data_IF_535457271515
#
_entry.id   IF_535457271515
#
_cell.length_a   1.000
_cell.length_b   1.000
_cell.length_c   1.000
_cell.angle_alpha   90.00
_cell.angle_beta   90.00
_cell.angle_gamma   90.00
#
_symmetry.space_group_name_H-M   'P 1'
#
loop_
_entity.id
_entity.type
_entity.pdbx_description
1 polymer ?
#
# COMPACT_ATOMS: atom_id res chain seq x y z
N UNK A 1 3.90 -9.57 -14.00
CA UNK A 1 2.41 -9.03 -14.74
C UNK A 1 1.36 -10.63 -14.85
N UNK A 2 1.73 -11.52 -15.36
CA UNK A 2 0.81 -12.38 -15.61
C UNK A 2 0.61 -13.36 -14.57
N UNK A 3 1.21 -13.29 -13.61
CA UNK A 3 1.00 -14.00 -12.34
C UNK A 3 0.21 -13.01 -11.44
N UNK A 4 0.27 -12.29 -11.49
CA UNK A 4 -1.44 -10.82 -10.58
C UNK A 4 -2.11 -10.86 -11.88
N UNK A 5 -2.06 -10.79 -13.05
CA UNK A 5 -3.11 -10.97 -13.51
C UNK A 5 -4.45 -12.51 -14.08
N UNK A 6 -3.51 -13.53 -13.92
CA UNK A 6 -3.95 -14.81 -14.40
C UNK A 6 -4.23 -15.69 -12.94
N UNK A 7 -3.61 -15.47 -11.59
CA UNK A 7 -3.77 -16.16 -10.44
C UNK A 7 -3.87 -14.95 -8.83
N UNK A 8 -4.48 -13.79 -9.14
CA UNK A 8 -5.11 -12.93 -8.43
C UNK A 8 -5.85 -11.87 -8.71
N UNK A 9 -6.82 -11.72 -7.80
CA UNK A 9 -7.84 -10.59 -8.14
C UNK A 9 -6.91 -9.11 -8.18
N UNK A 10 -6.39 -8.60 -8.06
CA UNK A 10 -5.11 -7.51 -7.90
C UNK A 10 -5.52 -6.27 -8.56
N UNK A 11 -5.98 -6.37 -10.06
CA UNK A 11 -6.86 -5.55 -10.88
C UNK A 11 -8.45 -5.32 -10.78
N UNK A 12 -8.36 -6.00 -10.21
CA UNK A 12 -10.20 -5.92 -9.57
C UNK A 12 -10.30 -5.71 -8.10
N UNK A 13 -9.59 -5.88 -7.32
CA UNK A 13 -9.67 -5.99 -5.72
C UNK A 13 -9.79 -4.47 -5.50
N UNK A 14 -10.65 -4.09 -4.43
CA UNK A 14 -10.56 -2.63 -3.30
C UNK A 14 -8.80 -2.17 -3.14
N UNK A 15 -8.34 -1.29 -2.53
CA UNK A 15 -7.37 -0.99 -1.71
C UNK A 15 -8.15 -0.82 -0.30
N UNK A 16 -9.18 -1.09 0.20
CA UNK A 16 -10.08 -1.40 1.66
C UNK A 16 -11.39 -1.08 1.55
N UNK A 17 -12.42 -1.70 2.27
CA UNK A 17 -13.78 -2.23 2.69
C UNK A 17 -14.33 -0.88 2.66
N UNK A 18 -13.87 0.18 3.42
CA UNK A 18 -14.74 1.55 3.37
C UNK A 18 -14.05 2.86 3.27
N UNK A 19 -13.02 2.92 3.36
CA UNK A 19 -12.06 4.18 2.99
C UNK A 19 -11.46 4.51 1.37
N UNK A 20 -10.55 4.80 1.82
CA UNK A 20 -9.61 5.06 0.11
C UNK A 20 -10.01 3.59 -0.70
N UNK A 21 -9.96 4.16 -2.07
CA UNK A 21 -9.75 2.64 -2.92
C UNK A 21 -10.91 1.95 -2.83
N UNK A 22 -12.25 1.67 -1.85
CA UNK A 22 -13.32 1.00 -1.62
C UNK A 22 -14.49 0.75 -2.93
N UNK A 23 -13.54 0.50 -3.82
CA UNK A 23 -14.23 -0.02 -5.17
C UNK A 23 -13.78 -0.83 -6.46
N UNK A 24 -14.05 -1.21 -7.14
CA UNK A 24 -13.48 -2.18 -8.07
C UNK A 24 -12.14 -1.58 -8.49
N UNK A 25 -11.10 -2.68 -8.52
CA UNK A 25 -9.92 -1.60 -9.00
C UNK A 25 -9.11 -0.49 -8.31
N UNK A 26 -9.46 -0.68 -6.95
CA UNK A 26 -9.13 0.59 -6.20
C UNK A 26 -7.72 0.13 -5.71
N UNK A 27 -7.42 -0.85 -5.64
CA UNK A 27 -6.18 -1.79 -4.93
C UNK A 27 -4.98 -1.11 -6.49
N UNK A 28 -5.31 -1.40 -7.53
CA UNK A 28 -4.11 -0.81 -8.74
C UNK A 28 -4.30 0.66 -8.71
N UNK A 29 -4.86 1.04 -8.67
CA UNK A 29 -5.46 2.56 -8.58
C UNK A 29 -4.54 3.37 -7.22
N UNK A 30 -4.89 2.66 -6.00
CA UNK A 30 -3.46 2.84 -5.05
C UNK A 30 -2.17 2.74 -4.71
N UNK A 31 -1.61 0.96 -5.78
CA UNK A 31 -0.70 1.20 -5.85
C UNK A 31 0.28 1.91 -7.06
N UNK A 32 -0.78 2.67 -8.01
CA UNK A 32 0.22 3.68 -9.02
C UNK A 32 -0.14 4.97 -8.19
N UNK A 33 -1.22 5.36 -7.29
CA UNK A 33 -0.42 6.26 -6.66
C UNK A 33 0.74 6.30 -5.73
N UNK A 34 0.94 5.37 -5.22
CA UNK A 34 2.15 5.10 -4.35
C UNK A 34 3.30 5.20 -5.03
N UNK A 35 3.13 4.53 -6.59
CA UNK A 35 4.70 4.85 -6.81
C UNK A 35 4.74 6.09 -7.43
N UNK A 36 3.98 6.68 -7.58
CA UNK A 36 3.92 8.40 -8.25
C UNK A 36 4.68 9.14 -7.64
N UNK A 37 3.88 8.61 -5.63
CA UNK A 37 4.55 9.58 -4.92
C UNK A 37 5.84 8.90 -4.85
N UNK A 38 5.96 8.28 -4.44
CA UNK A 38 7.53 7.28 -3.97
C UNK A 38 8.62 7.65 -4.65
N UNK A 39 8.27 8.04 -6.08
CA UNK A 39 9.17 8.09 -7.09
C UNK A 39 9.75 9.85 -7.02
N UNK A 40 8.23 10.60 -6.63
CA UNK A 40 8.56 12.30 -6.67
C UNK A 40 9.11 12.46 -5.57
N UNK A 41 9.46 11.36 -4.41
CA UNK A 41 9.71 11.62 -3.01
C UNK A 41 11.37 11.00 -3.30
N UNK A 42 11.52 10.20 -3.59
CA UNK A 42 12.93 9.78 -3.66
C UNK A 42 13.49 10.27 -4.69
N UNK A 43 13.26 11.54 -6.30
CA UNK A 43 13.80 12.27 -6.71
C UNK A 43 14.25 13.50 -5.70
N UNK A 44 13.37 14.08 -5.14
CA UNK A 44 13.04 15.14 -4.09
C UNK A 44 14.64 15.09 -3.03
N UNK A 45 14.56 14.20 -2.32
CA UNK A 45 15.68 13.59 -1.52
C UNK A 45 16.98 13.20 -1.83
N UNK A 46 17.23 12.52 -3.23
CA UNK A 46 18.03 12.50 -3.98
C UNK A 46 18.55 14.37 -4.51
N UNK A 47 17.78 15.08 -4.52
CA UNK A 47 18.22 16.25 -5.12
C UNK A 47 18.88 17.37 -4.11
N UNK A 48 19.96 17.47 -4.62
CA UNK A 48 20.81 18.95 -3.22
C UNK A 48 20.00 19.96 -3.40
N UNK A 49 20.30 20.46 -2.04
CA UNK A 49 19.67 21.63 -1.93
C UNK A 49 19.60 22.87 -3.05
N UNK A 50 20.76 23.23 -3.15
CA UNK A 50 22.04 23.99 -3.85
C UNK A 50 21.16 23.63 -5.29
N UNK A 51 20.61 22.54 -6.37
CA UNK A 51 20.59 21.39 -7.61
C UNK A 51 19.89 22.93 -8.37
N UNK A 52 20.43 22.83 -9.26
CA UNK A 52 19.39 23.83 -10.57
C UNK A 52 18.43 23.32 -11.41
N UNK A 53 18.13 21.82 -10.81
CA UNK A 53 17.26 21.20 -11.35
C UNK A 53 17.07 19.65 -10.41
N UNK A 54 16.08 18.73 -10.64
CA UNK A 54 15.94 17.62 -10.14
C UNK A 54 16.77 16.95 -10.17
N UNK A 55 17.36 15.66 -9.30
CA UNK A 55 18.51 14.67 -9.52
C UNK A 55 18.07 13.56 -10.85
N UNK A 56 18.72 12.90 -10.85
CA UNK A 56 18.49 11.66 -12.10
C UNK A 56 17.95 10.64 -10.87
N UNK A 57 17.08 9.84 -11.63
CA UNK A 57 17.37 8.49 -10.60
C UNK A 57 17.96 7.45 -11.55
N UNK A 58 18.46 6.78 -11.02
CA UNK A 58 18.97 5.43 -11.40
C UNK A 58 17.85 4.45 -11.86
N UNK A 59 18.62 3.35 -13.15
CA UNK A 59 17.49 2.44 -13.43
C UNK A 59 17.52 1.32 -12.34
N UNK A 60 18.81 1.29 -11.29
CA UNK A 60 18.22 0.60 -10.02
C UNK A 60 17.28 1.36 -9.20
N UNK A 61 17.33 2.26 -8.76
CA UNK A 61 16.20 3.50 -7.77
C UNK A 61 15.14 3.40 -8.93
N UNK A 62 14.65 3.36 -9.64
CA UNK A 62 13.35 3.26 -10.39
C UNK A 62 12.62 1.54 -10.49
N UNK A 63 13.76 0.63 -10.89
CA UNK A 63 13.51 -0.58 -10.24
C UNK A 63 12.69 -0.81 -8.88
N UNK A 64 13.74 -0.60 -8.03
CA UNK A 64 12.59 -0.43 -6.51
C UNK A 64 11.88 0.54 -6.38
N UNK A 65 11.94 1.84 -6.92
CA UNK A 65 10.26 2.36 -6.96
C UNK A 65 9.48 1.98 -7.43
N UNK A 66 9.15 0.79 -8.26
CA UNK A 66 8.30 0.33 -9.11
C UNK A 66 7.94 -1.02 -8.01
N UNK A 67 8.59 -1.97 -7.65
CA UNK A 67 8.45 -2.90 -7.01
C UNK A 67 8.00 -2.53 -5.57
N UNK A 68 8.71 -1.38 -4.66
CA UNK A 68 7.83 -0.90 -3.71
C UNK A 68 6.24 -0.17 -3.69
N UNK A 69 6.30 0.36 -4.54
CA UNK A 69 5.23 1.35 -4.90
C UNK A 69 3.81 0.42 -5.94
N UNK A 70 4.52 -0.33 -6.76
CA UNK A 70 3.54 -1.36 -7.11
C UNK A 70 2.63 -2.55 -6.14
N UNK A 71 3.78 -2.97 -5.59
CA UNK A 71 3.39 -4.47 -4.79
C UNK A 71 3.28 -4.11 -3.24
N UNK A 72 3.41 -3.48 -2.71
CA UNK A 72 4.07 -3.08 -1.26
C UNK A 72 2.49 -3.73 -0.57
N UNK A 73 1.27 -3.83 -1.28
CA UNK A 73 -0.21 -4.09 -0.84
C UNK A 73 -0.48 -5.18 -1.17
N UNK A 74 0.57 -6.01 -2.14
CA UNK A 74 -0.69 -7.21 -2.51
C UNK A 74 -0.93 -8.63 -1.94
N UNK A 75 -0.95 -8.12 -0.74
CA UNK A 75 -1.76 -8.77 0.43
C UNK A 75 -3.10 -8.64 0.65
N UNK A 76 -3.22 -7.81 0.19
CA UNK A 76 -5.04 -7.39 -0.40
C UNK A 76 -5.45 -7.70 -1.55
N UNK A 77 -5.13 -8.09 -1.91
CA UNK A 77 -5.78 -9.87 -3.30
C UNK A 77 -6.47 -10.84 -2.61
N UNK A 78 -7.04 -10.96 -2.91
CA UNK A 78 -7.83 -12.12 -2.82
C UNK A 78 -8.70 -12.61 -1.18
N UNK A 79 -9.05 -11.07 -0.95
CA UNK A 79 -9.76 -10.79 0.90
C UNK A 79 -10.79 -10.01 0.93
N UNK A 80 -11.15 -9.32 -0.30
CA UNK A 80 -12.31 -8.55 0.03
C UNK A 80 -13.57 -9.51 -1.23
N UNK A 81 -14.60 -9.77 0.07
CA UNK A 81 -15.69 -10.08 -0.46
C UNK A 81 -16.66 -9.17 -0.84
N UNK A 82 -17.61 -8.96 -2.23
CA UNK A 82 -19.26 -8.31 -1.64
C UNK A 82 -19.88 -9.22 -1.04
N UNK A 83 -20.28 -8.28 0.25
CA UNK A 83 -21.50 -9.47 0.99
C UNK A 83 -22.86 -7.92 1.34
N UNK A 84 -24.19 -8.58 1.06
CA UNK A 84 -25.31 -8.01 1.52
C UNK A 84 -24.99 -7.53 3.04
N UNK A 85 -25.36 -6.00 3.41
CA UNK A 85 -25.36 -5.20 4.62
C UNK A 85 -26.12 -4.83 4.94
N UNK A 86 -26.70 -4.07 6.45
CA UNK A 86 -27.29 -2.93 6.25
C UNK A 86 -26.79 -2.06 7.11
N UNK A 87 -27.73 -1.11 7.14
CA UNK A 87 -27.10 0.40 7.39
C UNK A 87 -28.28 0.98 7.76
N UNK A 88 -28.75 1.86 8.83
CA UNK A 88 -29.42 3.06 9.25
C UNK A 88 -29.21 4.22 8.24
N UNK A 89 -29.97 4.50 7.39
CA UNK A 89 -30.04 5.83 6.45
C UNK A 89 -29.97 7.04 7.39
N UNK A 90 -29.38 8.09 7.43
CA UNK A 90 -28.95 9.05 8.29
C UNK A 90 -29.63 10.28 8.50
N UNK A 91 -30.65 9.89 7.17
CA UNK A 91 -31.16 10.81 7.12
C UNK A 91 -32.94 10.47 6.98
N UNK A 92 -33.05 9.39 6.53
CA UNK A 92 -34.43 9.13 6.62
C UNK A 92 -34.72 7.92 8.41
N UNK A 93 -33.53 7.74 8.34
CA UNK A 93 -33.65 6.79 9.90
C UNK A 93 -33.86 5.11 9.44
N UNK A 94 -34.43 4.93 8.49
CA UNK A 94 -34.71 3.76 7.92
C UNK A 94 -33.53 2.52 7.53
N UNK A 95 -33.56 1.23 7.95
CA UNK A 95 -32.96 0.49 7.62
C UNK A 95 -32.78 0.26 6.12
N UNK A 96 -31.99 0.15 5.67
CA UNK A 96 -31.47 -0.43 3.94
C UNK A 96 -30.45 -1.12 3.98
N UNK A 97 -30.99 -2.67 2.65
CA UNK A 97 -29.76 -3.48 2.67
C UNK A 97 -28.44 -2.64 1.51
N UNK A 98 -27.13 -2.79 1.65
CA UNK A 98 -26.55 -1.99 0.64
C UNK A 98 -25.55 -3.55 0.45
N UNK A 99 -24.86 -3.51 -1.10
CA UNK A 99 -23.61 -4.09 -1.31
C UNK A 99 -22.08 -3.34 -0.16
N UNK A 100 -21.53 -4.33 0.46
CA UNK A 100 -20.09 -3.96 0.73
C UNK A 100 -19.11 -4.76 0.74
N UNK A 101 -18.29 -4.16 0.69
CA UNK A 101 -16.87 -5.03 1.05
C UNK A 101 -16.77 -5.37 2.45
N UNK A 102 -16.22 -7.07 2.75
CA UNK A 102 -16.13 -7.88 3.69
C UNK A 102 -14.54 -8.60 3.67
N UNK A 103 -13.99 -8.07 4.61
CA UNK A 103 -12.55 -8.72 4.76
C UNK A 103 -12.39 -10.01 5.25
N UNK A 104 -12.21 -11.11 4.54
CA UNK A 104 -11.74 -12.35 4.59
C UNK A 104 -10.47 -12.78 4.79
N UNK A 105 -9.16 -13.29 5.59
CA UNK A 105 -8.01 -12.96 5.29
C UNK A 105 -7.83 -15.08 5.48
N UNK A 106 -7.53 -15.66 4.28
CA UNK A 106 -7.64 -16.94 4.45
C UNK A 106 -5.99 -17.23 4.63
N UNK A 107 -5.15 -16.65 4.89
CA UNK A 107 -3.45 -16.52 5.31
C UNK A 107 -3.20 -15.28 6.16
N UNK A 108 -3.32 -15.32 7.16
CA UNK A 108 -3.34 -13.71 8.10
C UNK A 108 -1.87 -13.92 8.95
N UNK A 109 -0.74 -13.76 8.09
CA UNK A 109 0.50 -13.27 8.27
C UNK A 109 0.86 -12.05 8.88
N UNK A 110 -0.26 -11.37 8.74
CA UNK A 110 0.01 -9.90 8.98
C UNK A 110 -0.09 -9.00 7.67
N UNK A 111 0.04 -7.63 7.78
CA UNK A 111 -0.40 -6.99 6.86
C UNK A 111 1.21 -6.74 6.02
N UNK A 112 2.15 -6.60 6.57
CA UNK A 112 3.70 -6.22 5.63
C UNK A 112 4.43 -7.55 5.27
N UNK A 113 4.02 -8.35 6.30
CA UNK A 113 4.88 -10.17 6.22
C UNK A 113 4.21 -10.42 4.97
N UNK A 114 2.61 -10.15 4.60
CA UNK A 114 1.87 -11.22 4.23
C UNK A 114 2.22 -10.31 2.21
N UNK A 115 2.42 -9.47 2.25
CA UNK A 115 2.93 -9.08 1.38
C UNK A 115 4.37 -9.49 0.76
N UNK A 116 4.78 -9.20 1.75
CA UNK A 116 6.61 -9.89 1.32
C UNK A 116 6.54 -11.49 1.14
N UNK A 117 5.62 -12.27 1.87
CA UNK A 117 5.68 -13.27 1.81
C UNK A 117 4.97 -13.59 -0.31
N UNK A 118 4.20 -12.91 0.11
CA UNK A 118 3.51 -13.14 -1.67
C UNK A 118 4.34 -13.18 -2.64
N UNK A 119 5.21 -11.31 -2.48
CA UNK A 119 6.32 -10.99 -3.74
C UNK A 119 7.41 -11.96 -3.75
N UNK A 120 8.16 -12.56 -2.25
CA UNK A 120 9.46 -13.55 -2.57
C UNK A 120 9.18 -14.85 -3.27
N UNK A 121 7.85 -15.19 -3.08
CA UNK A 121 7.55 -16.30 -4.51
C UNK A 121 7.55 -15.59 -5.96
N UNK A 122 8.00 -15.20 -6.56
CA UNK A 122 7.95 -14.84 -7.65
C UNK A 122 9.48 -13.60 -8.12
N UNK A 123 9.71 -12.54 -6.80
CA UNK A 123 10.91 -11.84 -7.55
C UNK A 123 11.84 -12.15 -5.87
N UNK A 124 12.78 -12.03 -6.15
CA UNK A 124 14.09 -11.82 -5.61
C UNK A 124 14.05 -10.37 -5.07
N UNK A 125 13.73 -10.02 -3.76
CA UNK A 125 13.84 -8.79 -3.21
C UNK A 125 15.63 -8.37 -2.43
N UNK A 126 15.69 -7.52 -2.61
CA UNK A 126 16.65 -6.58 -1.82
C UNK A 126 16.42 -6.61 -0.44
N UNK A 127 17.54 -6.41 0.36
CA UNK A 127 17.17 -6.59 2.15
C UNK A 127 16.64 -5.10 2.33
N UNK A 128 16.64 -4.08 1.62
CA UNK A 128 16.26 -2.83 1.82
C UNK A 128 14.73 -2.65 1.11
N UNK A 129 14.61 -3.73 0.60
CA UNK A 129 13.09 -3.39 -0.70
C UNK A 129 12.30 -4.22 0.56
N UNK A 130 12.89 -5.54 0.92
CA UNK A 130 12.03 -6.39 1.62
C UNK A 130 11.62 -5.43 3.41
N UNK A 131 12.63 -4.81 4.02
CA UNK A 131 12.29 -3.95 5.22
C UNK A 131 11.28 -3.20 4.70
N UNK A 132 11.22 -2.46 3.59
CA UNK A 132 10.34 -1.09 3.51
C UNK A 132 8.95 -1.81 3.37
N UNK A 133 8.96 -2.88 2.41
CA UNK A 133 7.85 -4.07 2.15
C UNK A 133 7.20 -4.05 3.77
N UNK A 134 7.92 -4.63 4.14
CA UNK A 134 7.57 -5.18 5.75
C UNK A 134 6.86 -3.87 6.80
N UNK A 135 7.64 -2.72 6.66
CA UNK A 135 7.34 -2.00 7.51
C UNK A 135 6.73 -0.41 7.09
N UNK A 136 6.27 -0.64 5.72
CA UNK A 136 5.26 0.45 5.22
C UNK A 136 4.35 1.11 6.22
N UNK A 137 3.67 0.05 6.87
CA UNK A 137 2.50 0.41 7.69
C UNK A 137 3.25 1.72 8.82
N UNK A 138 4.38 1.23 9.14
CA UNK A 138 4.58 2.17 10.31
C UNK A 138 4.35 1.93 11.28
N UNK A 139 3.96 2.93 12.23
CA UNK A 139 3.12 2.56 13.53
C UNK A 139 2.17 2.41 13.63
N UNK A 140 1.22 2.43 12.29
CA UNK A 140 -0.21 1.29 12.62
C UNK A 140 0.24 0.13 12.57
N UNK A 141 1.44 -0.68 12.13
CA UNK A 141 1.56 -2.06 12.10
C UNK A 141 1.24 -2.22 13.61
N UNK A 142 1.07 -3.86 13.41
CA UNK A 142 0.38 -4.56 14.72
C UNK A 142 1.83 -5.25 15.45
N UNK A 143 2.77 -5.02 15.37
CA UNK A 143 4.08 -5.81 16.31
C UNK A 143 4.48 -3.85 16.28
N UNK A 144 4.58 -2.96 15.72
CA UNK A 144 5.15 -1.92 15.85
C UNK A 144 4.29 -1.50 17.15
N UNK A 145 2.69 -1.29 17.61
CA UNK A 145 2.39 -1.27 18.45
C UNK A 145 2.89 -1.96 19.78
N UNK A 146 3.38 -3.15 19.93
CA UNK A 146 3.99 -4.01 21.07
C UNK A 146 5.14 -3.63 21.18
N UNK A 147 6.21 -3.21 20.15
CA UNK A 147 7.25 -2.76 20.21
C UNK A 147 8.17 -2.22 18.85
N UNK A 148 8.90 -0.99 19.64
CA UNK A 148 8.84 -0.02 18.21
C UNK A 148 10.79 -0.17 17.89
N UNK A 149 11.04 -1.28 18.32
CA UNK A 149 12.82 -1.30 17.93
C UNK A 149 13.19 -2.07 16.95
N UNK A 150 11.78 -2.47 16.07
CA UNK A 150 12.44 -3.64 15.29
C UNK A 150 11.92 -2.30 13.74
N UNK A 151 11.31 -1.50 14.04
CA UNK A 151 10.58 -0.70 12.76
C UNK A 151 11.80 0.71 13.25
N UNK A 152 12.25 0.98 14.45
CA UNK A 152 13.39 2.01 14.38
C UNK A 152 14.22 1.56 13.98
N UNK A 153 15.15 0.50 13.85
CA UNK A 153 16.00 -0.55 13.41
C UNK A 153 15.93 -0.58 11.77
N UNK A 154 14.65 -0.62 11.63
CA UNK A 154 14.34 -0.88 9.98
C UNK A 154 14.59 0.56 9.22
N UNK A 155 13.59 1.48 9.68
CA UNK A 155 14.08 2.59 9.61
C UNK A 155 15.67 3.53 9.39
N UNK A 156 16.29 2.83 10.12
CA UNK A 156 17.70 3.70 10.47
C UNK A 156 18.45 2.84 9.23
N UNK A 157 18.28 1.49 8.97
CA UNK A 157 19.05 0.53 8.25
C UNK A 157 18.50 1.23 6.99
N UNK A 158 17.82 1.59 6.47
CA UNK A 158 17.12 2.18 5.13
C UNK A 158 16.68 3.66 5.02
N UNK A 159 16.26 4.23 4.52
CA UNK A 159 15.66 5.47 3.94
C UNK A 159 14.31 4.86 3.32
N UNK A 160 14.35 4.00 2.65
CA UNK A 160 13.12 3.18 1.92
C UNK A 160 11.84 2.69 2.70
N UNK A 161 12.28 2.40 3.45
CA UNK A 161 11.34 2.08 4.98
C UNK A 161 10.24 3.35 4.52
N UNK A 162 10.91 4.95 4.80
CA UNK A 162 10.07 5.96 5.42
C UNK A 162 9.73 6.65 4.18
N UNK A 163 10.67 6.68 2.86
CA UNK A 163 10.01 7.30 1.58
C UNK A 163 8.61 6.15 1.73
N UNK A 164 8.16 4.86 1.30
CA UNK A 164 7.19 4.04 1.05
C UNK A 164 6.59 4.54 1.71
N UNK A 165 6.28 4.43 3.32
CA UNK A 165 5.70 4.96 4.61
C UNK A 165 4.89 6.36 3.94
N UNK A 166 5.67 7.42 3.85
CA UNK A 166 5.64 8.60 3.39
C UNK A 166 4.15 8.68 2.21
N UNK A 167 5.37 7.54 0.82
CA UNK A 167 4.27 7.89 0.22
C UNK A 167 2.62 7.43 0.15
N UNK A 168 2.91 6.20 0.47
CA UNK A 168 1.58 5.17 1.38
C UNK A 168 0.58 6.11 1.33
N UNK A 169 1.41 7.15 3.09
CA UNK A 169 0.16 7.73 3.79
C UNK A 169 -0.43 8.92 2.70
N UNK A 170 0.52 9.77 2.02
CA UNK A 170 0.03 10.82 0.92
C UNK A 170 -1.40 10.08 -0.05
N UNK A 171 -0.90 9.12 -0.51
CA UNK A 171 -1.43 8.17 -1.46
C UNK A 171 -3.29 8.04 -0.80
N UNK A 172 -2.74 7.68 0.56
CA UNK A 172 -4.69 7.08 1.21
C UNK A 172 -5.00 8.42 1.88
N UNK A 173 -4.26 9.24 2.04
CA UNK A 173 -4.84 9.95 3.04
C UNK A 173 -4.86 11.68 2.33
N UNK A 174 -4.48 12.00 1.25
CA UNK A 174 -4.53 13.26 0.38
C UNK A 174 -4.75 12.91 -0.95
N UNK A 175 -4.49 12.07 -2.01
CA UNK A 175 -5.05 12.12 -3.18
C UNK A 175 -5.96 11.28 -3.02
N UNK A 176 -6.46 10.26 -2.74
CA UNK A 176 -7.97 9.37 -2.85
C UNK A 176 -8.48 9.52 -1.75
N UNK A 177 -8.64 10.90 -0.59
CA UNK A 177 -9.88 10.93 0.61
C UNK A 177 -10.70 11.61 -0.83
N UNK A 178 -12.08 10.45 -0.28
CA UNK A 178 -13.24 11.29 -0.65
C UNK A 178 -12.91 12.21 -0.10
N UNK A 179 -13.72 13.43 -1.11
CA UNK A 179 -14.16 14.59 -0.40
C UNK A 179 -15.93 14.06 -0.33
N UNK A 180 -16.12 14.17 0.80
CA UNK A 180 -17.60 14.01 1.91
C UNK A 180 -18.35 14.91 1.18
N UNK A 181 -19.17 14.04 0.15
CA UNK A 181 -20.54 14.42 -0.16
C UNK A 181 -20.93 14.95 0.77
#
# INVERSE_FOLDING_TARGET
LERLENETDFFEAPAGAKHHGAFPGGLVIHSLNVYRRLREITIRDLTPRDALGPAPISEREEETVAILGLLHDVCKAGVYHIERKRRRNPETGVWEDYLGYTFRDPLPLGHGEKSLYQIARFIRLEDHEALAIRWHMGAYDTAARTDLRDLSAAMDATPWVWRLHEADMRAAHIAERRKDE
#
